data_IF_007729809273
#
_entry.id   IF_007729809273
#
_cell.length_a   1.000
_cell.length_b   1.000
_cell.length_c   1.000
_cell.angle_alpha   90.00
_cell.angle_beta   90.00
_cell.angle_gamma   90.00
#
_symmetry.space_group_name_H-M   'P 1'
#
loop_
_entity.id
_entity.type
_entity.pdbx_description
1 polymer ?
#
# COMPACT_ATOMS: atom_id res chain seq x y z
N UNK A 1 -1.42 -9.06 -8.61
CA UNK A 1 -0.19 -8.09 -7.99
C UNK A 1 -0.84 -6.52 -7.63
N UNK A 2 -0.54 -5.79 -6.63
CA UNK A 2 -1.20 -4.15 -6.41
C UNK A 2 -0.27 -3.07 -7.04
N UNK A 3 -0.31 -2.69 -8.05
CA UNK A 3 0.45 -1.51 -8.30
C UNK A 3 -0.49 0.12 -8.16
N UNK A 4 1.32 0.99 -7.68
CA UNK A 4 0.56 2.64 -7.55
C UNK A 4 0.52 3.35 -8.36
N UNK A 5 -0.50 3.35 -9.35
CA UNK A 5 -0.27 3.90 -10.68
C UNK A 5 -1.15 5.04 -10.61
N UNK A 6 -0.87 6.59 -11.30
CA UNK A 6 -1.58 7.15 -11.09
C UNK A 6 -2.85 7.91 -11.73
N UNK A 7 -3.54 7.05 -11.01
CA UNK A 7 -5.21 7.22 -11.50
C UNK A 7 -5.99 8.61 -11.70
N UNK A 8 -6.73 9.03 -12.63
CA UNK A 8 -7.55 10.22 -12.05
C UNK A 8 -8.83 10.43 -10.76
N UNK A 9 -9.00 11.41 -10.53
CA UNK A 9 -10.39 11.45 -9.30
C UNK A 9 -10.96 11.30 -9.45
N UNK A 10 -12.02 10.83 -8.71
CA UNK A 10 -13.89 10.86 -8.48
C UNK A 10 -14.26 12.34 -8.22
N UNK A 11 -15.32 12.24 -8.80
CA UNK A 11 -16.24 13.62 -8.38
C UNK A 11 -16.36 14.12 -6.89
N UNK A 12 -16.70 12.95 -6.00
CA UNK A 12 -16.83 12.94 -4.47
C UNK A 12 -15.73 13.34 -4.48
N UNK A 13 -14.00 12.99 -4.90
CA UNK A 13 -12.99 13.61 -4.12
C UNK A 13 -12.57 14.93 -4.87
N UNK A 14 -12.98 14.84 -5.77
CA UNK A 14 -12.45 16.38 -6.57
C UNK A 14 -13.46 17.85 -5.77
N UNK A 15 -14.46 16.89 -5.12
CA UNK A 15 -16.02 18.21 -4.27
C UNK A 15 -14.89 18.38 -2.90
N UNK A 16 -14.47 16.75 -2.49
CA UNK A 16 -13.93 17.18 -1.26
C UNK A 16 -12.53 17.85 -1.13
N UNK A 17 -11.85 18.00 -1.72
CA UNK A 17 -10.59 18.65 -2.55
C UNK A 17 -11.26 20.42 -2.43
N UNK A 18 -11.81 20.90 -3.33
CA UNK A 18 -12.54 22.05 -3.23
C UNK A 18 -13.13 22.60 -1.99
N UNK A 19 -13.92 21.59 -1.26
CA UNK A 19 -14.39 22.33 0.43
C UNK A 19 -13.13 22.01 1.13
N UNK A 20 -12.36 21.74 1.32
CA UNK A 20 -10.78 22.24 1.94
C UNK A 20 -10.62 23.38 1.77
N UNK A 21 -10.63 24.12 0.51
CA UNK A 21 -10.64 25.67 0.55
C UNK A 21 -11.36 26.36 1.25
N UNK A 22 -12.39 26.13 1.80
CA UNK A 22 -13.21 26.85 2.18
C UNK A 22 -13.55 27.03 4.17
N UNK A 23 -12.46 26.09 4.45
CA UNK A 23 -12.77 26.01 6.10
C UNK A 23 -12.80 26.89 6.84
N UNK A 24 -12.13 28.09 6.59
CA UNK A 24 -12.30 29.31 7.66
C UNK A 24 -12.62 30.20 7.56
N UNK A 25 -12.82 30.55 6.17
CA UNK A 25 -13.23 32.00 5.66
C UNK A 25 -13.29 31.45 3.67
N UNK A 26 -14.49 32.02 2.73
CA UNK A 26 -14.44 31.94 1.68
C UNK A 26 -12.50 32.03 0.81
N UNK A 27 -13.00 30.65 -0.26
CA UNK A 27 -12.09 30.23 -0.49
C UNK A 27 -12.14 30.51 -2.13
N UNK A 28 -10.87 29.78 -2.90
CA UNK A 28 -10.86 29.77 -4.14
C UNK A 28 -10.21 28.24 -4.69
N UNK A 29 -10.60 27.24 -5.32
CA UNK A 29 -10.07 26.07 -5.83
C UNK A 29 -10.14 26.30 -7.33
N UNK A 30 -8.73 26.21 -7.66
CA UNK A 30 -8.48 25.85 -9.26
C UNK A 30 -8.41 24.68 -9.78
N UNK A 31 -9.83 24.26 -10.63
CA UNK A 31 -9.37 23.18 -10.85
C UNK A 31 -8.35 22.80 -12.69
N UNK A 32 -7.49 22.16 -12.85
CA UNK A 32 -6.45 22.10 -14.21
C UNK A 32 -7.56 20.88 -15.16
N UNK A 33 -8.60 21.13 -14.99
CA UNK A 33 -9.23 20.66 -16.28
C UNK A 33 -10.58 20.91 -16.55
N UNK A 34 -11.12 20.78 -17.30
CA UNK A 34 -12.46 21.38 -18.52
C UNK A 34 -13.74 20.87 -17.69
N UNK A 35 -14.49 21.88 -17.74
CA UNK A 35 -16.01 21.31 -16.88
C UNK A 35 -16.78 20.13 -17.75
N UNK A 36 -16.78 19.88 -19.18
CA UNK A 36 -16.77 18.75 -19.74
C UNK A 36 -16.21 17.40 -19.04
N UNK A 37 -14.59 17.18 -18.83
CA UNK A 37 -14.14 16.55 -17.78
C UNK A 37 -14.78 15.93 -16.65
N UNK A 38 -14.88 16.80 -15.74
CA UNK A 38 -15.80 16.68 -14.36
C UNK A 38 -16.72 16.01 -14.79
N UNK A 39 -17.77 16.46 -15.56
CA UNK A 39 -19.36 16.00 -15.69
C UNK A 39 -19.52 14.79 -16.46
N UNK A 40 -18.53 14.21 -17.37
CA UNK A 40 -18.39 13.45 -18.48
C UNK A 40 -17.77 12.20 -18.19
N UNK A 41 -16.36 12.34 -17.44
CA UNK A 41 -15.37 11.65 -17.87
C UNK A 41 -14.55 10.80 -16.09
N UNK A 42 -15.05 11.80 -15.43
CA UNK A 42 -14.92 11.37 -13.63
C UNK A 42 -15.89 10.84 -13.30
N UNK A 43 -15.43 9.62 -12.66
CA UNK A 43 -16.57 8.91 -11.93
C UNK A 43 -16.83 9.24 -10.50
N UNK A 44 -18.16 8.63 -10.37
CA UNK A 44 -19.09 9.77 -8.99
C UNK A 44 -18.17 9.48 -7.80
N UNK A 45 -18.20 7.92 -7.66
CA UNK A 45 -17.27 7.71 -6.58
C UNK A 45 -16.12 7.01 -6.88
N UNK A 46 -15.24 6.89 -5.85
CA UNK A 46 -13.94 5.80 -5.94
C UNK A 46 -14.53 4.30 -5.69
N UNK A 47 -14.45 2.79 -6.39
CA UNK A 47 -14.42 2.01 -6.09
C UNK A 47 -14.01 1.30 -4.79
N UNK A 48 -14.78 1.37 -3.63
CA UNK A 48 -14.41 0.64 -2.53
C UNK A 48 -12.77 -0.28 -2.68
N UNK A 49 -12.34 -0.04 -1.00
CA UNK A 49 -10.99 -0.57 -1.01
C UNK A 49 -11.25 -1.93 -1.17
N UNK A 50 -12.09 -3.11 -0.63
CA UNK A 50 -12.06 -4.11 -0.54
C UNK A 50 -12.13 -5.11 -2.04
N UNK A 51 -12.82 -3.75 -3.00
CA UNK A 51 -12.68 -4.23 -4.39
C UNK A 51 -11.37 -4.33 -5.19
N UNK A 52 -10.51 -3.52 -4.61
CA UNK A 52 -9.46 -3.12 -5.63
C UNK A 52 -8.04 -3.59 -4.76
N UNK A 53 -7.82 -4.27 -3.26
CA UNK A 53 -6.54 -4.81 -2.85
C UNK A 53 -6.47 -5.73 -2.55
N UNK A 54 -5.54 -6.54 -2.45
CA UNK A 54 -5.14 -8.00 -1.84
C UNK A 54 -5.46 -7.96 -0.90
N UNK A 55 -6.60 -9.01 -0.53
CA UNK A 55 -7.53 -9.50 0.49
C UNK A 55 -6.99 -10.53 1.51
N UNK A 56 -5.64 -11.14 1.04
CA UNK A 56 -4.91 -11.89 2.21
C UNK A 56 -4.84 -11.74 3.54
N UNK A 57 -4.11 -10.29 3.97
CA UNK A 57 -4.10 -9.82 5.18
C UNK A 57 -5.34 -9.41 5.65
N UNK A 58 -6.52 -9.27 5.38
CA UNK A 58 -8.13 -9.19 5.77
C UNK A 58 -8.34 -10.38 5.93
N UNK A 59 -8.51 -11.23 5.19
CA UNK A 59 -9.08 -12.35 5.33
C UNK A 59 -8.17 -13.03 6.70
N UNK A 60 -6.70 -13.29 6.83
CA UNK A 60 -6.48 -13.64 7.74
C UNK A 60 -6.62 -13.13 9.24
N UNK A 61 -6.84 -11.61 9.39
CA UNK A 61 -7.03 -11.43 10.34
C UNK A 61 -8.83 -11.22 10.95
N UNK A 62 -9.87 -12.16 9.43
CA UNK A 62 -11.59 -12.27 9.75
C UNK A 62 -11.27 -13.81 10.60
N UNK A 63 -10.49 -14.67 9.97
CA UNK A 63 -10.24 -16.00 10.56
C UNK A 63 -9.85 -16.00 11.78
N UNK A 64 -9.14 -15.14 12.27
CA UNK A 64 -8.15 -14.42 13.51
C UNK A 64 -9.22 -14.49 14.67
N UNK A 65 -10.08 -13.78 14.38
CA UNK A 65 -11.23 -13.80 15.45
C UNK A 65 -12.11 -14.76 16.28
N UNK A 66 -11.77 -16.22 15.45
CA UNK A 66 -12.04 -17.48 16.31
C UNK A 66 -13.63 -17.50 16.10
N UNK A 67 -14.14 -16.64 15.38
CA UNK A 67 -16.30 -17.04 15.18
C UNK A 67 -15.72 -18.21 14.52
N UNK A 68 -16.73 -19.17 13.98
CA UNK A 68 -17.20 -19.88 12.97
C UNK A 68 -17.58 -18.90 11.49
N UNK A 69 -16.64 -18.66 10.87
CA UNK A 69 -16.71 -17.40 9.46
C UNK A 69 -16.60 -18.42 8.65
N UNK A 70 -17.71 -18.79 7.66
CA UNK A 70 -17.33 -19.10 6.38
C UNK A 70 -16.83 -17.37 5.48
N UNK A 71 -16.14 -17.33 5.00
CA UNK A 71 -15.45 -15.96 4.22
C UNK A 71 -15.97 -15.68 2.82
N UNK A 72 -16.38 -17.12 2.44
CA UNK A 72 -17.69 -17.05 0.96
C UNK A 72 -18.51 -16.68 1.29
N UNK A 73 -19.32 -16.69 2.40
CA UNK A 73 -20.98 -16.69 2.38
C UNK A 73 -20.72 -15.42 3.08
N UNK A 74 -19.76 -14.84 3.74
CA UNK A 74 -20.10 -13.56 4.45
C UNK A 74 -20.35 -12.44 3.89
N UNK A 75 -21.23 -11.15 4.50
CA UNK A 75 -22.37 -10.16 4.23
C UNK A 75 -21.20 -9.36 4.58
N UNK A 76 -20.61 -9.04 3.16
CA UNK A 76 -19.50 -7.76 3.22
C UNK A 76 -20.53 -6.79 2.29
N UNK A 77 -20.72 -5.78 2.80
CA UNK A 77 -21.31 -4.34 2.53
C UNK A 77 -20.87 -3.87 1.11
N UNK A 78 -19.92 -3.84 0.55
CA UNK A 78 -19.49 -4.09 -0.65
C UNK A 78 -18.84 -5.29 -0.97
N UNK A 79 -19.38 -6.14 -1.55
CA UNK A 79 -19.18 -7.73 -1.73
C UNK A 79 -17.44 -7.74 -3.25
N UNK A 80 -16.36 -8.29 -2.35
CA UNK A 80 -15.29 -8.57 -3.75
C UNK A 80 -15.62 -9.67 -4.26
N UNK A 81 -15.02 -9.44 -5.60
CA UNK A 81 -14.81 -10.24 -6.49
C UNK A 81 -14.57 -11.74 -5.88
N UNK A 82 -15.50 -13.17 -6.04
CA UNK A 82 -15.33 -14.83 -5.61
C UNK A 82 -14.05 -15.31 -5.85
N UNK A 83 -13.20 -14.47 -7.45
CA UNK A 83 -11.93 -15.07 -7.34
C UNK A 83 -10.82 -14.46 -6.38
N UNK A 84 -11.25 -12.83 -6.18
CA UNK A 84 -10.19 -12.12 -5.33
C UNK A 84 -10.32 -12.96 -3.70
N UNK A 85 -11.32 -13.55 -3.40
CA UNK A 85 -11.22 -14.33 -1.97
C UNK A 85 -10.47 -15.83 -2.59
N UNK A 86 -10.64 -16.45 -3.02
CA UNK A 86 -10.21 -18.06 -3.75
C UNK A 86 -8.98 -17.49 -4.05
N UNK A 87 -7.97 -16.71 -4.48
CA UNK A 87 -6.96 -16.41 -4.30
C UNK A 87 -5.98 -15.79 -2.87
N UNK A 88 -7.06 -14.86 -1.84
CA UNK A 88 -6.11 -14.89 -0.86
C UNK A 88 -6.32 -15.96 -0.05
N UNK A 89 -7.64 -16.72 -0.08
CA UNK A 89 -7.52 -17.95 0.70
C UNK A 89 -5.98 -19.51 0.07
N UNK A 90 -5.98 -19.36 -1.18
CA UNK A 90 -4.68 -19.96 -1.77
C UNK A 90 -3.56 -19.41 -0.91
N UNK A 91 -3.64 -18.51 -1.25
CA UNK A 91 -2.19 -17.27 -0.98
C UNK A 91 -1.65 -17.98 0.57
N UNK A 92 -2.99 -17.63 1.51
CA UNK A 92 -2.91 -18.07 2.93
C UNK A 92 -2.56 -19.48 2.64
N UNK A 93 -3.23 -20.56 2.80
CA UNK A 93 -2.95 -21.85 2.40
C UNK A 93 -1.27 -22.44 2.34
N UNK A 94 -0.58 -21.63 0.87
CA UNK A 94 0.61 -21.63 0.12
C UNK A 94 1.96 -21.09 1.81
N UNK A 95 1.10 -20.23 2.50
CA UNK A 95 1.70 -18.93 3.71
C UNK A 95 1.80 -20.10 4.97
N UNK A 96 1.50 -21.52 4.90
CA UNK A 96 0.98 -22.46 6.38
C UNK A 96 -0.12 -21.85 7.20
N UNK A 97 -0.63 -20.25 6.69
CA UNK A 97 -1.44 -19.95 7.67
C UNK A 97 -2.69 -20.32 8.11
N UNK A 98 -3.57 -21.09 6.66
CA UNK A 98 -4.69 -21.75 7.24
C UNK A 98 -4.28 -23.51 6.57
N UNK A 99 -5.01 -23.91 7.44
CA UNK A 99 -5.46 -25.53 6.58
C UNK A 99 -6.11 -26.03 5.46
N UNK A 100 -6.17 -27.55 5.44
CA UNK A 100 -6.81 -27.49 4.11
C UNK A 100 -8.09 -27.38 4.80
N UNK A 101 -8.78 -27.64 5.75
CA UNK A 101 -10.32 -27.15 6.27
C UNK A 101 -10.65 -26.01 6.10
N UNK A 102 -9.64 -25.10 5.72
CA UNK A 102 -9.69 -23.84 6.52
C UNK A 102 -9.80 -23.06 7.58
N UNK A 103 -9.28 -23.62 8.39
CA UNK A 103 -8.73 -22.73 9.87
C UNK A 103 -7.71 -22.92 9.88
N UNK A 104 -7.69 -21.70 10.72
CA UNK A 104 -6.24 -21.11 11.34
C UNK A 104 -5.56 -22.02 11.89
N UNK A 105 -4.28 -22.05 11.49
CA UNK A 105 -3.17 -22.89 12.46
C UNK A 105 -2.46 -21.85 12.88
N UNK A 106 -1.87 -22.62 14.17
CA UNK A 106 -1.06 -22.09 15.16
C UNK A 106 0.25 -20.88 14.78
N UNK A 107 0.61 -20.73 13.39
CA UNK A 107 1.63 -20.21 12.95
C UNK A 107 0.91 -18.67 12.14
N UNK A 108 -0.51 -18.57 11.56
CA UNK A 108 -1.18 -18.07 11.14
C UNK A 108 -1.85 -17.34 12.16
N UNK A 109 -1.86 -17.88 13.57
CA UNK A 109 -2.14 -17.06 14.65
C UNK A 109 -0.89 -16.02 14.78
N UNK A 110 -0.22 -16.54 15.07
CA UNK A 110 1.41 -15.42 15.31
C UNK A 110 1.39 -14.68 14.20
N UNK A 111 1.38 -15.27 12.79
CA UNK A 111 0.81 -14.17 11.82
C UNK A 111 0.09 -13.10 11.65
N UNK A 112 -1.11 -12.55 12.19
CA UNK A 112 -1.96 -11.80 12.39
C UNK A 112 -1.64 -10.78 13.37
N UNK A 113 -0.76 -11.43 14.07
CA UNK A 113 -0.44 -10.38 15.01
C UNK A 113 0.86 -9.32 14.79
N UNK A 114 1.18 -9.84 14.08
CA UNK A 114 1.77 -8.63 12.83
C UNK A 114 1.20 -7.94 12.50
N UNK A 115 1.69 -6.62 11.89
CA UNK A 115 1.48 -5.37 11.26
C UNK A 115 2.14 -5.89 9.71
N UNK A 116 1.99 -6.91 9.05
CA UNK A 116 2.63 -6.94 8.17
C UNK A 116 1.66 -8.04 6.88
N UNK A 117 2.08 -8.03 5.58
CA UNK A 117 1.37 -8.78 5.02
C UNK A 117 1.61 -10.53 5.15
N UNK A 118 0.97 -11.38 5.18
CA UNK A 118 1.16 -12.78 5.43
C UNK A 118 2.28 -13.07 4.90
N UNK A 119 3.04 -12.93 3.71
CA UNK A 119 3.82 -13.66 3.43
C UNK A 119 5.29 -13.27 3.52
N UNK A 120 5.16 -11.73 4.39
CA UNK A 120 6.51 -11.29 4.82
C UNK A 120 6.43 -11.47 6.54
N UNK A 121 5.41 -11.63 6.90
CA UNK A 121 5.02 -12.53 8.23
C UNK A 121 5.64 -13.94 8.32
N UNK A 122 5.68 -14.80 7.44
CA UNK A 122 6.00 -16.35 7.46
C UNK A 122 7.21 -16.07 7.12
N UNK A 123 7.79 -14.91 6.16
CA UNK A 123 9.57 -15.52 6.27
C UNK A 123 10.06 -14.43 7.42
N UNK A 124 9.73 -13.50 8.08
CA UNK A 124 10.18 -13.23 9.21
C UNK A 124 9.82 -14.59 10.63
N UNK A 125 9.07 -15.17 10.61
CA UNK A 125 8.63 -16.54 11.38
C UNK A 125 9.64 -17.43 11.03
N UNK A 126 9.81 -17.70 9.63
CA UNK A 126 10.90 -19.15 8.99
C UNK A 126 12.89 -18.28 9.38
N UNK A 127 12.83 -17.03 9.23
CA UNK A 127 14.47 -15.88 9.61
C UNK A 127 14.01 -16.72 11.19
N UNK A 128 13.19 -16.05 12.30
CA UNK A 128 13.10 -16.52 13.86
C UNK A 128 13.63 -17.99 13.94
N UNK A 129 13.20 -19.17 13.37
CA UNK A 129 13.21 -20.31 13.83
C UNK A 129 14.39 -20.78 13.02
N UNK A 130 15.23 -20.60 12.42
CA UNK A 130 16.43 -20.91 11.34
C UNK A 130 17.43 -19.89 12.25
N UNK A 131 17.32 -18.92 13.28
CA UNK A 131 18.09 -18.35 13.92
C UNK A 131 17.92 -18.38 15.46
N UNK A 132 18.37 -20.14 15.68
CA UNK A 132 18.81 -20.89 16.44
C UNK A 132 19.73 -19.87 17.65
N UNK A 133 19.94 -20.80 19.21
CA UNK A 133 20.06 -19.71 20.17
C UNK A 133 21.39 -19.02 19.87
N UNK A 134 21.52 -18.29 20.09
CA UNK A 134 22.63 -17.27 19.89
C UNK A 134 24.14 -17.24 20.24
N UNK A 135 24.22 -17.99 18.85
CA UNK A 135 25.74 -18.17 18.32
C UNK A 135 26.73 -17.06 18.87
N UNK A 136 27.52 -17.91 20.51
CA UNK A 136 28.00 -16.64 20.73
C UNK A 136 28.88 -15.78 20.31
N UNK A 137 28.19 -14.63 21.17
CA UNK A 137 28.56 -13.20 20.52
C UNK A 137 30.37 -12.71 20.60
N UNK A 138 30.94 -13.30 19.53
CA UNK A 138 32.44 -12.74 19.30
C UNK A 138 32.73 -11.71 19.57
N UNK A 139 33.55 -11.08 20.76
CA UNK A 139 33.41 -9.44 20.96
C UNK A 139 34.39 -9.26 19.65
N UNK A 140 34.12 -7.39 19.38
CA UNK A 140 35.27 -7.06 18.75
C UNK A 140 34.93 -6.71 17.11
N UNK A 141 34.24 -6.74 16.55
CA UNK A 141 34.52 -6.01 15.07
C UNK A 141 32.78 -4.40 15.84
N UNK A 142 33.36 -3.62 15.72
CA UNK A 142 33.17 -2.62 15.79
C UNK A 142 32.07 -2.26 13.88
N UNK A 143 30.69 -1.74 14.71
CA UNK A 143 29.36 -1.30 13.85
C UNK A 143 29.90 -0.58 12.81
N UNK A 144 29.82 -0.79 11.50
CA UNK A 144 30.16 0.61 10.55
C UNK A 144 28.53 1.25 10.63
N UNK A 145 27.94 2.01 10.62
CA UNK A 145 27.17 2.78 10.63
C UNK A 145 26.69 3.99 8.97
N UNK A 146 25.58 3.86 8.49
CA UNK A 146 25.29 3.82 7.22
C UNK A 146 25.48 4.68 6.27
N UNK A 147 25.25 4.03 4.82
CA UNK A 147 24.34 4.37 3.93
C UNK A 147 24.86 6.05 3.43
N UNK A 148 26.18 6.18 2.38
CA UNK A 148 26.21 7.61 1.96
C UNK A 148 25.14 8.23 0.87
N UNK A 149 24.21 9.30 0.76
CA UNK A 149 23.54 10.08 0.16
C UNK A 149 23.64 9.67 -1.37
N UNK A 150 22.65 9.51 -2.06
CA UNK A 150 22.50 9.31 -3.55
C UNK A 150 22.80 11.01 -4.12
N UNK A 151 23.88 11.36 -5.10
CA UNK A 151 24.15 12.57 -5.65
C UNK A 151 23.05 12.44 -6.31
N UNK A 152 22.85 13.92 -6.73
CA UNK A 152 21.44 14.17 -7.09
C UNK A 152 22.25 14.45 -8.90
N UNK A 153 21.49 14.98 -9.51
CA UNK A 153 21.81 15.67 -11.12
C UNK A 153 22.90 16.76 -10.86
N UNK A 154 24.37 16.46 -11.30
CA UNK A 154 24.85 17.85 -11.36
C UNK A 154 24.02 18.54 -12.35
N UNK A 155 24.75 20.09 -12.00
CA UNK A 155 24.23 21.50 -12.58
C UNK A 155 24.53 21.18 -13.73
N UNK A 156 23.46 21.60 -14.97
CA UNK A 156 23.39 22.20 -16.49
C UNK A 156 24.12 23.59 -16.07
N UNK A 157 25.18 23.50 -16.90
CA UNK A 157 26.27 25.07 -16.72
C UNK A 157 25.62 26.53 -16.79
N UNK A 158 25.85 27.61 -16.10
CA UNK A 158 25.60 28.92 -16.33
C UNK A 158 26.24 29.18 -17.71
N UNK A 159 25.99 29.71 -18.67
CA UNK A 159 26.66 30.54 -19.34
C UNK A 159 26.83 32.18 -19.72
N UNK A 160 27.43 32.71 -19.30
CA UNK A 160 27.36 34.08 -19.00
C UNK A 160 28.74 34.00 -20.03
N UNK A 161 28.88 35.23 -20.53
CA UNK A 161 30.22 36.42 -21.52
C UNK A 161 30.22 35.87 -22.89
N UNK A 162 29.99 36.76 -23.77
CA UNK A 162 30.07 38.06 -23.92
C UNK A 162 30.30 39.25 -25.26
N UNK A 163 29.53 39.77 -25.78
CA UNK A 163 29.61 40.45 -26.99
C UNK A 163 29.11 41.70 -26.59
N UNK A 164 29.85 43.12 -26.51
CA UNK A 164 29.70 44.98 -27.06
C UNK A 164 28.92 45.34 -27.02
N UNK A 165 28.76 46.80 -26.49
CA UNK A 165 27.69 47.81 -27.41
C UNK A 165 28.34 48.35 -28.68
N UNK A 166 27.32 48.80 -29.31
CA UNK A 166 27.77 49.83 -30.40
C UNK A 166 26.26 50.93 -30.31
N UNK A 167 27.04 51.87 -30.56
CA UNK A 167 26.13 53.36 -31.28
C UNK A 167 25.94 53.47 -32.19
N UNK A 168 24.63 53.78 -32.89
CA UNK A 168 24.10 54.55 -33.57
C UNK A 168 22.91 55.09 -33.52
#
# INVERSE_FOLDING_TARGET
MDSLDVVPISRVQATQRAGRAGRTRPGKCFRLYTRLYFESQMPDAALPEIQRCGLAGAVLHLKALRLPLDVLGFDFLDPPSRGALEEALRRLYITDAIDADGDITPLGRQMANMPLEPDLARALLAAHKLRGPPAQRRPGRPAARPTAPRPGPAGARRHRAHARPRRR
#
